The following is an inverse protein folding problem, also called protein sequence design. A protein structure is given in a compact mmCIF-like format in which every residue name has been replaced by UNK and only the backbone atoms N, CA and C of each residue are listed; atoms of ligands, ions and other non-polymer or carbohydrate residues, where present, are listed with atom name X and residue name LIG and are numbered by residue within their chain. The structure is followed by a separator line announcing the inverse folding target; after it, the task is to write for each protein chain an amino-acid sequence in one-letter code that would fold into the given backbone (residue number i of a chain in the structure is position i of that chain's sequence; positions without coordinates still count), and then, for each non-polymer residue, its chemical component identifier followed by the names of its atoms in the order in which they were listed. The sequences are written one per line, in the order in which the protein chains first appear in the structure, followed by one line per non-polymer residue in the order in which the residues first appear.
data_IF_724295180218
#
_entry.id   IF_724295180218
#
_cell.length_a   1.000
_cell.length_b   1.000
_cell.length_c   1.000
_cell.angle_alpha   90.00
_cell.angle_beta   90.00
_cell.angle_gamma   90.00
#
_symmetry.space_group_name_H-M   'P 1'
#
loop_
_entity.id
_entity.type
_entity.pdbx_description
1 polymer ?
#
# COMPACT_ATOMS: atom_id res chain seq x y z
N UNK A 1 0.95 -6.87 2.41
CA UNK A 1 0.08 -6.34 1.77
C UNK A 1 -1.30 -5.98 1.75
N UNK A 2 -1.57 -5.15 1.16
CA UNK A 2 -2.92 -4.03 1.62
C UNK A 2 -3.53 -4.66 1.09
N UNK A 3 -5.02 -4.69 1.53
CA UNK A 3 -6.34 -4.63 1.21
C UNK A 3 -6.77 -4.42 -0.41
N UNK A 4 -6.52 -3.54 -0.97
CA UNK A 4 -6.31 -3.35 -1.87
C UNK A 4 -5.94 -4.05 -3.35
N UNK A 5 -4.81 -4.35 -2.77
CA UNK A 5 -3.93 -5.51 -3.59
C UNK A 5 -4.57 -6.88 -4.24
N UNK A 6 -5.07 -7.26 -2.59
CA UNK A 6 -6.53 -8.27 -3.17
C UNK A 6 -7.41 -8.38 -3.84
N UNK A 7 -7.97 -6.59 -3.96
CA UNK A 7 -9.53 -6.49 -4.78
C UNK A 7 -8.59 -6.23 -6.02
N UNK A 8 -7.45 -5.51 -6.09
CA UNK A 8 -7.18 -5.05 -7.60
C UNK A 8 -6.59 -6.94 -8.32
N UNK A 9 -6.04 -7.55 -7.52
CA UNK A 9 -5.93 -9.36 -8.06
C UNK A 9 -7.20 -9.89 -8.40
N UNK A 10 -8.11 -9.65 -7.90
CA UNK A 10 -9.33 -10.36 -7.87
C UNK A 10 -10.24 -9.18 -9.41
N UNK A 11 -10.54 -8.17 -9.61
CA UNK A 11 -10.76 -7.35 -10.41
C UNK A 11 -9.61 -7.66 -11.47
N UNK A 12 -8.07 -8.03 -11.73
CA UNK A 12 -7.66 -8.42 -13.00
C UNK A 12 -8.08 -9.86 -13.35
N UNK A 13 -8.05 -10.64 -12.34
CA UNK A 13 -8.49 -12.13 -12.96
C UNK A 13 -10.00 -12.08 -13.56
N UNK A 14 -10.54 -11.35 -13.09
CA UNK A 14 -12.20 -10.92 -13.56
C UNK A 14 -12.32 -10.53 -14.70
N UNK A 15 -11.01 -9.36 -15.35
CA UNK A 15 -11.07 -8.53 -16.76
C UNK A 15 -10.42 -9.90 -17.66
N UNK A 16 -9.52 -10.93 -17.30
CA UNK A 16 -9.43 -11.63 -18.12
C UNK A 16 -10.45 -12.63 -18.95
N UNK A 17 -11.38 -12.92 -18.23
CA UNK A 17 -12.70 -13.84 -18.53
C UNK A 17 -13.78 -13.18 -19.01
N UNK A 18 -14.14 -11.59 -18.89
CA UNK A 18 -15.28 -11.01 -19.05
C UNK A 18 -14.65 -9.48 -19.29
N UNK A 19 -15.31 -8.76 -19.99
CA UNK A 19 -15.38 -6.85 -19.27
C UNK A 19 -15.65 -6.93 -18.08
N UNK A 20 -14.97 -5.89 -17.23
CA UNK A 20 -15.63 -5.54 -16.43
C UNK A 20 -17.10 -4.69 -16.32
N UNK A 21 -18.01 -4.92 -15.33
CA UNK A 21 -19.00 -4.01 -15.28
C UNK A 21 -18.56 -2.38 -14.94
N UNK A 22 -19.70 -1.94 -15.24
CA UNK A 22 -19.36 -0.38 -14.30
C UNK A 22 -19.00 0.08 -12.81
N UNK A 23 -19.65 -0.60 -12.16
CA UNK A 23 -18.79 -0.67 -10.87
C UNK A 23 -18.25 -1.31 -10.52
N UNK A 24 -17.44 -2.88 -11.26
CA UNK A 24 -16.17 -3.10 -11.14
C UNK A 24 -14.66 -2.34 -11.67
N UNK A 25 -15.71 -1.99 -12.83
CA UNK A 25 -14.31 -0.40 -13.39
C UNK A 25 -14.35 0.42 -12.07
N UNK A 26 -15.55 0.68 -12.00
CA UNK A 26 -15.22 2.13 -10.67
C UNK A 26 -14.28 1.06 -9.43
N UNK A 27 -14.65 -0.20 -9.03
CA UNK A 27 -13.63 -0.39 -7.98
C UNK A 27 -12.39 -0.89 -8.10
N UNK A 28 -11.96 -0.95 -9.76
CA UNK A 28 -10.76 -0.74 -10.21
C UNK A 28 -9.84 0.14 -9.87
N UNK A 29 -10.88 1.59 -10.56
CA UNK A 29 -10.02 3.07 -10.72
C UNK A 29 -9.77 2.92 -9.26
N UNK A 30 -10.58 2.70 -7.99
CA UNK A 30 -10.95 3.50 -6.41
C UNK A 30 -9.46 2.81 -5.97
N UNK A 31 -9.28 1.12 -6.53
CA UNK A 31 -7.96 0.52 -5.93
C UNK A 31 -6.93 0.67 -6.06
N UNK A 32 -6.17 1.76 -7.77
CA UNK A 32 -5.78 1.42 -8.69
C UNK A 32 -5.36 3.41 -7.92
N UNK A 33 -6.14 4.56 -7.46
CA UNK A 33 -5.71 5.53 -7.18
C UNK A 33 -5.09 4.72 -5.44
N UNK A 34 -5.91 4.30 -4.69
CA UNK A 34 -5.48 4.41 -3.15
C UNK A 34 -3.89 3.56 -3.37
N UNK A 35 -3.71 2.61 -3.98
CA UNK A 35 -2.12 2.17 -4.40
C UNK A 35 -1.57 2.78 -4.99
N UNK A 36 -1.79 4.14 -5.49
CA UNK A 36 -0.57 4.90 -6.36
C UNK A 36 -0.37 6.03 -5.24
N UNK A 37 -1.27 6.35 -4.07
CA UNK A 37 -1.47 7.02 -3.35
C UNK A 37 -0.47 7.12 -2.02
N UNK A 38 -0.69 5.68 -1.83
CA UNK A 38 0.67 4.71 -0.88
C UNK A 38 2.02 4.19 -1.24
N UNK A 39 1.59 4.27 -2.58
CA UNK A 39 3.27 3.67 -3.24
C UNK A 39 4.23 5.22 -2.98
N UNK A 40 3.27 6.30 -3.78
CA UNK A 40 4.10 7.60 -3.56
C UNK A 40 4.22 7.96 -1.79
N UNK A 41 3.76 8.04 -0.97
CA UNK A 41 3.94 7.94 0.51
C UNK A 41 5.31 7.41 0.41
N UNK A 42 5.30 5.99 0.44
CA UNK A 42 6.26 5.23 0.95
C UNK A 42 7.15 5.34 0.07
N UNK A 43 7.77 5.55 -1.03
CA UNK A 43 8.41 6.08 -2.02
C UNK A 43 9.29 7.24 -0.93
N UNK A 44 8.50 8.17 -0.88
CA UNK A 44 8.84 9.27 -0.11
C UNK A 44 9.50 9.27 1.39
N UNK A 45 9.31 8.50 2.00
CA UNK A 45 9.52 8.04 3.32
C UNK A 45 11.05 6.88 2.56
N UNK A 46 11.11 6.47 1.68
CA UNK A 46 12.26 5.70 1.53
C UNK A 46 13.61 6.35 1.13
N UNK A 47 13.16 7.55 0.53
CA UNK A 47 14.01 8.52 0.03
C UNK A 47 14.82 9.66 0.97
N UNK A 48 13.73 9.79 2.36
CA UNK A 48 13.89 10.52 3.38
C UNK A 48 15.05 9.49 4.30
N UNK A 49 14.61 8.43 4.29
CA UNK A 49 15.78 7.30 4.94
C UNK A 49 16.63 7.34 4.26
N UNK A 50 17.08 7.12 3.31
CA UNK A 50 18.26 7.00 2.43
C UNK A 50 19.17 8.05 2.81
N UNK A 51 18.61 9.39 2.83
CA UNK A 51 18.92 11.19 3.02
C UNK A 51 19.61 11.12 4.58
N UNK A 52 18.78 10.18 5.67
CA UNK A 52 19.31 9.84 6.87
C UNK A 52 20.18 9.08 7.35
N UNK A 53 20.34 7.98 6.46
CA UNK A 53 21.92 7.69 6.23
C UNK A 53 22.76 8.00 5.95
N UNK A 54 22.85 8.48 5.00
CA UNK A 54 23.88 9.33 4.05
C UNK A 54 24.70 10.61 5.22
N UNK A 55 23.43 11.06 6.12
CA UNK A 55 24.15 12.16 6.51
C UNK A 55 24.23 11.51 7.98
N UNK A 56 24.61 10.34 8.31
CA UNK A 56 24.57 9.73 9.44
C UNK A 56 23.62 10.34 10.52
N UNK A 57 22.79 10.77 10.51
CA UNK A 57 21.60 11.09 11.10
C UNK A 57 20.90 9.63 11.60
N UNK A 58 21.17 9.04 12.71
CA UNK A 58 20.61 7.65 12.84
C UNK A 58 19.25 7.59 13.98
N UNK A 59 19.24 9.02 14.54
CA UNK A 59 17.50 9.39 15.30
C UNK A 59 16.71 9.79 14.29
N UNK A 60 16.83 10.66 13.01
CA UNK A 60 16.08 10.70 11.89
C UNK A 60 15.82 9.59 10.83
N UNK A 61 16.68 8.68 10.65
CA UNK A 61 16.54 7.12 10.66
C UNK A 61 15.45 6.61 10.99
N UNK A 62 15.95 6.22 12.08
CA UNK A 62 15.07 5.88 13.16
C UNK A 62 13.24 6.04 12.95
N UNK A 63 13.08 7.31 13.38
CA UNK A 63 11.82 8.00 13.11
C UNK A 63 11.10 7.81 11.59
N UNK A 64 11.57 8.25 10.52
CA UNK A 64 11.57 7.19 9.34
C UNK A 64 11.30 5.79 9.25
N UNK A 65 11.84 5.20 9.90
CA UNK A 65 11.05 3.72 9.75
C UNK A 65 10.11 3.29 10.49
N UNK A 66 10.08 4.41 11.66
CA UNK A 66 8.54 4.30 12.44
C UNK A 66 7.73 5.16 11.69
N UNK A 67 7.86 5.66 11.08
CA UNK A 67 6.42 6.45 9.76
C UNK A 67 6.22 5.23 8.83
N UNK A 68 7.28 4.54 8.54
CA UNK A 68 6.82 3.19 7.34
C UNK A 68 6.24 2.24 8.00
N UNK A 69 6.65 1.91 8.75
CA UNK A 69 5.90 0.71 10.00
C UNK A 69 4.66 1.04 10.16
N UNK A 70 4.13 2.40 10.56
CA UNK A 70 3.02 2.78 10.76
C UNK A 70 2.05 2.85 9.27
N UNK A 71 2.51 3.35 8.01
CA UNK A 71 2.13 3.79 7.12
C UNK A 71 1.57 1.95 6.65
N UNK A 72 2.78 1.07 6.55
CA UNK A 72 2.57 -0.13 6.48
C UNK A 72 1.02 -0.75 7.01
N UNK A 73 1.48 -0.98 8.45
CA UNK A 73 0.45 -1.15 9.25
C UNK A 73 -1.22 -0.79 8.81
N UNK A 74 -1.05 0.78 8.59
CA UNK A 74 -2.50 1.23 8.06
C UNK A 74 -3.12 1.00 7.05
N UNK A 75 -2.40 0.46 5.68
CA UNK A 75 -2.56 -0.02 4.67
C UNK A 75 -2.98 -1.28 4.48
N UNK A 76 -2.42 -2.55 5.62
CA UNK A 76 -2.68 -3.83 5.41
C UNK A 76 -4.08 -4.47 6.35
N UNK A 77 -4.77 -5.05 5.70
CA UNK A 77 -5.77 -5.15 7.02
C UNK A 77 -5.39 -5.91 7.98
N UNK A 78 -6.11 -5.35 9.34
CA UNK A 78 -5.54 -5.92 10.65
C UNK A 78 -5.77 -6.94 10.88
N UNK A 79 -4.32 -7.81 11.03
CA UNK A 79 -4.01 -9.24 11.24
C UNK A 79 -5.51 -9.77 12.14
N UNK A 80 -5.66 -9.17 13.38
CA UNK A 80 -7.10 -9.54 14.14
C UNK A 80 -8.10 -10.25 12.96
N UNK A 81 -9.03 -9.22 11.70
CA UNK A 81 -9.35 -10.68 10.78
C UNK A 81 -9.33 -11.27 10.19
N UNK A 82 -8.03 -11.63 9.98
CA UNK A 82 -7.37 -12.85 8.97
C UNK A 82 -7.56 -14.73 10.30
N UNK A 83 -7.25 -14.24 11.77
CA UNK A 83 -7.58 -15.34 12.63
C UNK A 83 -8.56 -15.68 12.85
N UNK A 84 -9.90 -15.11 11.92
CA UNK A 84 -11.08 -15.50 12.27
C UNK A 84 -12.00 -16.59 11.63
N UNK A 85 -10.80 -17.02 10.33
CA UNK A 85 -11.58 -18.17 9.55
C UNK A 85 -10.63 -19.39 9.09
#
# INVERSE_FOLDING_TARGET
MLSVHWRLAELWTIQQKRALSEDEQSEMNACLHYNAVFARKLAGLYNQSLLASMSKDTEWQHDICAQIDKLQKQGGVNAEFLDSW
#
